data_IF_523264746375
#
_entry.id   IF_523264746375
#
_cell.length_a   1.000
_cell.length_b   1.000
_cell.length_c   1.000
_cell.angle_alpha   90.00
_cell.angle_beta   90.00
_cell.angle_gamma   90.00
#
_symmetry.space_group_name_H-M   'P 1'
#
loop_
_entity.id
_entity.type
_entity.pdbx_description
1 polymer ?
#
# COMPACT_ATOMS: atom_id res chain seq x y z
N UNK A 1 16.43 -23.48 -12.33
CA UNK A 1 15.65 -22.04 -12.00
C UNK A 1 14.84 -22.34 -11.47
N UNK A 2 14.30 -21.94 -10.34
CA UNK A 2 12.94 -21.84 -9.18
C UNK A 2 12.31 -21.03 -10.04
N UNK A 3 10.95 -20.73 -10.27
CA UNK A 3 10.16 -20.07 -10.88
C UNK A 3 10.02 -18.82 -9.82
N UNK A 4 9.88 -17.78 -10.10
CA UNK A 4 9.24 -16.48 -9.93
C UNK A 4 8.42 -16.60 -8.10
N UNK A 5 7.14 -17.81 -8.53
CA UNK A 5 6.77 -17.93 -7.27
C UNK A 5 6.93 -19.21 -6.35
N UNK A 6 8.07 -19.59 -6.94
CA UNK A 6 9.08 -20.20 -5.90
C UNK A 6 9.37 -19.52 -4.79
N UNK A 7 10.23 -18.80 -5.32
CA UNK A 7 10.96 -17.81 -4.05
C UNK A 7 9.78 -17.00 -2.69
N UNK A 8 8.92 -16.55 -3.84
CA UNK A 8 7.54 -15.70 -3.51
C UNK A 8 7.35 -17.05 -1.89
N UNK A 9 7.09 -18.38 -2.11
CA UNK A 9 6.54 -19.00 -1.75
C UNK A 9 7.55 -19.73 -0.04
N UNK A 10 8.84 -19.70 -0.82
CA UNK A 10 9.89 -20.03 -0.12
C UNK A 10 10.14 -18.66 0.94
N UNK A 11 9.78 -17.83 0.49
CA UNK A 11 9.99 -16.54 1.58
C UNK A 11 8.70 -16.57 2.57
N UNK A 12 7.66 -16.83 1.80
CA UNK A 12 6.84 -16.90 3.05
C UNK A 12 6.83 -17.53 4.35
N UNK A 13 7.53 -19.08 3.73
CA UNK A 13 7.04 -20.22 4.51
C UNK A 13 8.66 -19.94 5.81
N UNK A 14 9.70 -19.26 5.12
CA UNK A 14 10.88 -18.33 5.85
C UNK A 14 10.38 -17.70 7.05
N UNK A 15 9.40 -16.80 6.90
CA UNK A 15 9.08 -16.00 7.82
C UNK A 15 8.01 -16.32 8.60
N UNK A 16 7.04 -17.49 8.62
CA UNK A 16 5.94 -18.41 8.67
C UNK A 16 4.80 -17.76 8.85
N UNK A 17 4.52 -17.34 7.91
CA UNK A 17 3.57 -15.65 7.51
C UNK A 17 2.51 -16.98 7.27
N UNK A 18 1.47 -16.29 8.10
CA UNK A 18 -0.31 -17.25 8.20
C UNK A 18 -1.20 -16.72 7.08
N UNK A 19 -1.12 -15.52 7.01
CA UNK A 19 -2.12 -14.52 6.52
C UNK A 19 -1.12 -13.62 5.65
N UNK A 20 -1.72 -13.72 4.38
CA UNK A 20 -1.27 -12.74 3.31
C UNK A 20 -2.43 -11.43 2.98
N UNK A 21 -1.69 -10.02 3.04
CA UNK A 21 -2.72 -8.98 2.32
C UNK A 21 -2.10 -9.18 1.17
N UNK A 22 -2.72 -9.52 0.00
CA UNK A 22 -2.69 -9.58 -1.59
C UNK A 22 -3.05 -7.55 -1.87
N UNK A 23 -2.56 -6.89 -2.17
CA UNK A 23 -2.87 -5.68 -2.63
C UNK A 23 -2.46 -5.42 -3.73
N UNK A 24 -3.28 -4.25 -4.26
CA UNK A 24 -2.95 -3.26 -5.24
C UNK A 24 -3.79 -1.85 -5.12
N UNK A 25 -2.86 -0.87 -5.99
CA UNK A 25 -3.85 0.87 -5.34
C UNK A 25 -5.03 0.95 -6.36
N UNK A 26 -5.40 1.72 -6.00
CA UNK A 26 -6.37 2.95 -7.31
C UNK A 26 -5.74 3.96 -7.83
N UNK A 27 -6.51 4.85 -8.29
CA UNK A 27 -6.23 5.76 -8.74
C UNK A 27 -6.49 6.71 -7.53
N UNK A 28 -6.64 6.84 -6.61
CA UNK A 28 -6.79 7.17 -5.16
C UNK A 28 -5.76 7.73 -4.56
N UNK A 29 -5.00 6.36 -4.65
CA UNK A 29 -3.45 5.78 -3.88
C UNK A 29 -4.44 5.09 -2.65
N UNK A 30 -5.76 4.77 -2.98
CA UNK A 30 -5.95 3.63 -1.75
C UNK A 30 -5.72 2.30 -2.03
N UNK A 31 -5.33 1.53 -1.08
CA UNK A 31 -4.95 0.20 -1.45
C UNK A 31 -6.26 -0.64 -0.92
N UNK A 32 -6.74 -1.89 -2.58
CA UNK A 32 -7.49 -2.11 -2.70
C UNK A 32 -6.95 -4.23 -2.81
N UNK A 33 -7.57 -4.90 -2.20
CA UNK A 33 -7.13 -6.08 -2.17
C UNK A 33 -8.06 -7.28 -1.57
N UNK A 34 -7.64 -8.32 -1.03
CA UNK A 34 -7.75 -9.38 0.02
C UNK A 34 -6.79 -9.76 0.82
N UNK A 35 -7.54 -10.41 2.21
CA UNK A 35 -6.53 -11.10 2.99
C UNK A 35 -6.75 -12.47 2.67
N UNK A 36 -5.94 -12.95 2.38
CA UNK A 36 -5.86 -14.74 1.90
C UNK A 36 -4.85 -15.72 3.01
N UNK A 37 -5.57 -16.72 3.69
CA UNK A 37 -4.39 -17.39 4.44
C UNK A 37 -3.59 -18.13 3.22
N UNK A 38 -2.18 -18.35 3.76
CA UNK A 38 -0.82 -18.48 2.55
C UNK A 38 -1.12 -19.45 2.18
N UNK A 39 -1.68 -21.32 2.56
CA UNK A 39 -1.68 -21.95 1.73
C UNK A 39 -2.80 -21.87 0.59
N UNK A 40 -3.32 -20.83 0.91
CA UNK A 40 -4.77 -20.54 -0.37
C UNK A 40 -3.79 -19.45 -1.33
N UNK A 41 -3.45 -18.36 -0.92
CA UNK A 41 -2.61 -17.66 -1.94
C UNK A 41 -1.70 -18.38 -2.69
N UNK A 42 -0.67 -19.45 -2.07
CA UNK A 42 0.41 -20.23 -3.18
C UNK A 42 -0.73 -20.86 -3.99
N UNK A 43 -1.49 -21.54 -3.85
CA UNK A 43 -2.45 -22.50 -4.39
C UNK A 43 -2.90 -21.31 -5.46
N UNK A 44 -3.76 -20.67 -5.17
CA UNK A 44 -4.41 -18.93 -6.21
C UNK A 44 -3.26 -18.85 -7.29
N UNK A 45 -1.85 -18.61 -6.66
CA UNK A 45 -0.98 -17.87 -7.42
C UNK A 45 -1.16 -16.56 -7.85
N UNK A 46 -1.97 -15.94 -7.06
CA UNK A 46 -2.36 -14.44 -7.30
C UNK A 46 -4.09 -14.23 -6.80
N UNK A 47 -4.80 -13.50 -7.15
CA UNK A 47 -5.24 -12.80 -7.01
C UNK A 47 -6.29 -12.23 -8.02
N UNK A 48 -8.11 -12.18 -8.22
CA UNK A 48 -8.84 -11.46 -8.93
C UNK A 48 -9.61 -10.30 -8.54
N UNK A 49 -9.42 -9.26 -9.04
CA UNK A 49 -10.87 -8.72 -8.46
C UNK A 49 -11.38 -7.37 -10.06
N UNK A 50 -12.47 -7.39 -9.51
CA UNK A 50 -13.12 -6.26 -10.78
C UNK A 50 -12.57 -5.07 -11.08
N UNK A 51 -12.54 -4.94 -12.64
CA UNK A 51 -11.60 -3.39 -12.87
C UNK A 51 -12.59 -2.43 -12.36
N UNK A 52 -13.62 -2.35 -11.72
CA UNK A 52 -14.39 -1.34 -11.62
C UNK A 52 -13.83 -1.06 -9.84
N UNK A 53 -13.24 -1.44 -9.19
CA UNK A 53 -12.34 -1.41 -7.89
C UNK A 53 -10.97 -0.17 -8.23
N UNK A 54 -10.70 -0.17 -9.64
CA UNK A 54 -9.91 1.11 -9.89
C UNK A 54 -10.44 2.28 -9.81
N UNK A 55 -11.81 2.21 -10.49
CA UNK A 55 -12.50 3.80 -10.18
C UNK A 55 -13.13 4.25 -9.01
N UNK A 56 -13.29 3.48 -8.45
CA UNK A 56 -13.88 3.66 -6.89
C UNK A 56 -13.50 4.94 -6.58
N UNK A 57 -14.31 5.90 -6.08
CA UNK A 57 -14.10 7.04 -5.31
C UNK A 57 -13.21 6.76 -3.95
N UNK A 58 -12.92 8.13 -3.30
CA UNK A 58 -12.16 8.12 -1.75
C UNK A 58 -12.95 7.59 -1.10
N UNK A 59 -14.81 7.61 -1.18
CA UNK A 59 -15.61 7.55 0.04
C UNK A 59 -15.68 5.83 -0.41
N UNK A 60 -15.80 5.47 -1.62
CA UNK A 60 -15.98 4.06 -1.67
C UNK A 60 -17.14 3.94 -2.84
N UNK A 61 -17.82 5.36 -3.30
CA UNK A 61 -18.72 4.95 -4.14
C UNK A 61 -17.87 5.45 -5.63
N UNK A 62 -19.13 5.03 -6.83
CA UNK A 62 -18.30 4.93 -7.95
C UNK A 62 -19.08 6.00 -8.93
N UNK A 63 -17.98 6.34 -10.05
CA UNK A 63 -18.13 7.43 -10.34
C UNK A 63 -20.08 7.86 -10.97
N UNK A 64 -20.45 8.41 -10.72
CA UNK A 64 -22.09 8.76 -11.16
C UNK A 64 -22.02 9.68 -12.67
N UNK A 65 -21.10 9.20 -13.57
CA UNK A 65 -20.78 9.80 -15.02
C UNK A 65 -20.74 8.91 -16.16
N UNK A 66 -21.01 8.82 -17.58
CA UNK A 66 -20.96 8.15 -18.55
C UNK A 66 -19.51 7.97 -18.91
N UNK A 67 -18.43 8.71 -18.68
CA UNK A 67 -17.46 8.69 -18.82
C UNK A 67 -16.89 6.89 -17.70
N UNK A 68 -17.25 6.72 -16.70
CA UNK A 68 -17.12 5.26 -16.04
C UNK A 68 -17.52 4.17 -16.83
N UNK A 69 -18.61 3.99 -17.47
CA UNK A 69 -18.50 3.26 -18.13
C UNK A 69 -18.23 3.31 -19.63
N UNK A 70 -17.92 4.13 -20.27
CA UNK A 70 -16.47 3.67 -21.33
C UNK A 70 -15.68 3.24 -21.49
N UNK A 71 -14.83 4.10 -19.50
CA UNK A 71 -13.46 3.27 -19.24
C UNK A 71 -13.56 1.90 -18.94
N UNK A 72 -15.08 1.12 -18.73
CA UNK A 72 -15.10 -0.30 -17.86
C UNK A 72 -15.61 -1.03 -19.00
N UNK A 73 -15.28 -2.57 -19.13
CA UNK A 73 -16.04 -3.49 -19.88
C UNK A 73 -17.46 -3.55 -18.86
N UNK A 74 -18.25 -3.70 -19.82
CA UNK A 74 -19.87 -3.56 -19.22
C UNK A 74 -20.19 -4.35 -18.67
N UNK A 75 -19.31 -5.53 -18.69
CA UNK A 75 -19.88 -6.96 -17.90
C UNK A 75 -18.64 -6.99 -16.46
N UNK A 76 -18.25 -6.02 -16.02
CA UNK A 76 -16.89 -6.13 -15.13
C UNK A 76 -15.97 -6.99 -15.01
N UNK A 77 -15.72 -7.22 -16.29
CA UNK A 77 -14.39 -8.26 -15.81
C UNK A 77 -13.67 -7.95 -14.76
N UNK A 78 -13.29 -9.27 -14.62
CA UNK A 78 -12.05 -9.69 -13.25
C UNK A 78 -10.30 -9.92 -14.16
N UNK A 79 -9.75 -9.04 -13.40
CA UNK A 79 -8.23 -8.46 -13.65
C UNK A 79 -7.79 -9.66 -13.07
N UNK A 80 -6.64 -10.17 -13.62
CA UNK A 80 -5.73 -10.99 -13.38
C UNK A 80 -4.92 -9.87 -12.41
N UNK A 81 -4.52 -9.94 -10.79
CA UNK A 81 -3.46 -9.74 -10.12
C UNK A 81 -2.20 -10.45 -10.07
N UNK A 82 -1.47 -10.73 -10.22
CA UNK A 82 0.07 -11.09 -9.94
C UNK A 82 0.73 -10.62 -9.22
N UNK A 83 1.42 -11.26 -8.23
CA UNK A 83 2.15 -11.03 -7.24
C UNK A 83 3.20 -10.61 -7.51
N UNK A 84 4.08 -9.40 -7.13
CA UNK A 84 5.75 -9.19 -7.87
C UNK A 84 6.28 -10.00 -6.03
N UNK A 85 6.84 -10.62 -6.62
CA UNK A 85 7.79 -11.37 -5.58
C UNK A 85 9.28 -10.64 -4.70
N UNK A 86 8.97 -9.58 -5.49
CA UNK A 86 10.07 -8.33 -4.82
C UNK A 86 9.53 -7.30 -4.32
N UNK A 87 7.94 -7.05 -3.89
CA UNK A 87 7.14 -6.48 -3.47
C UNK A 87 6.50 -7.02 -2.29
N UNK A 88 7.32 -7.70 -1.64
CA UNK A 88 7.14 -8.06 -0.49
C UNK A 88 7.27 -7.64 0.97
N UNK A 89 6.41 -7.40 1.39
CA UNK A 89 7.02 -7.06 2.82
C UNK A 89 6.22 -7.22 4.61
N UNK A 90 6.69 -7.66 5.66
CA UNK A 90 6.18 -7.65 7.04
C UNK A 90 5.36 -6.74 7.37
N UNK A 91 4.33 -7.21 8.24
CA UNK A 91 2.84 -6.06 8.43
C UNK A 91 3.88 -5.75 10.27
N UNK A 92 4.71 -5.51 10.59
CA UNK A 92 4.84 -5.49 12.23
C UNK A 92 3.94 -5.44 13.33
N UNK A 93 3.05 -4.50 12.93
CA UNK A 93 1.55 -4.45 13.89
C UNK A 93 1.16 -5.41 13.66
N UNK A 94 0.86 -6.42 12.56
CA UNK A 94 -0.03 -7.50 12.83
C UNK A 94 0.30 -8.16 13.90
N UNK A 95 -0.91 -8.84 14.63
CA UNK A 95 -0.83 -9.63 15.68
C UNK A 95 -0.53 -10.98 15.18
N UNK A 96 -0.77 -11.30 14.54
CA UNK A 96 -0.65 -12.98 13.48
C UNK A 96 0.63 -12.97 12.03
N UNK A 97 1.37 -13.44 11.94
CA UNK A 97 2.64 -13.19 10.71
C UNK A 97 2.12 -13.00 9.45
N UNK A 98 2.05 -11.79 9.48
CA UNK A 98 1.40 -11.43 8.29
C UNK A 98 2.58 -10.78 6.96
N UNK A 99 2.49 -10.83 6.11
CA UNK A 99 2.35 -10.15 4.77
C UNK A 99 2.21 -9.28 4.05
N UNK A 100 2.32 -8.14 3.21
CA UNK A 100 1.91 -7.32 2.13
C UNK A 100 2.31 -7.91 1.30
N UNK A 101 1.89 -8.37 0.38
CA UNK A 101 1.93 -8.77 -1.53
C UNK A 101 1.73 -7.96 -2.26
N UNK A 102 2.52 -6.75 -3.08
CA UNK A 102 1.97 -5.75 -3.85
C UNK A 102 1.92 -6.68 -5.50
N UNK A 103 0.84 -6.61 -6.11
CA UNK A 103 0.33 -7.20 -7.26
C UNK A 103 0.34 -6.23 -8.41
N UNK A 104 0.89 -6.83 -9.80
CA UNK A 104 0.34 -6.33 -10.74
C UNK A 104 -0.69 -6.74 -11.55
N UNK A 105 -1.91 -5.86 -12.10
CA UNK A 105 -2.78 -6.11 -13.02
C UNK A 105 -2.48 -6.61 -14.52
N UNK A 106 -3.50 -7.64 -14.63
CA UNK A 106 -3.12 -7.89 -16.20
C UNK A 106 -4.80 -8.58 -16.52
N UNK A 107 -5.33 -8.38 -17.74
CA UNK A 107 -6.15 -8.55 -18.34
C UNK A 107 -6.07 -10.59 -18.71
N UNK A 108 -7.08 -11.05 -19.24
CA UNK A 108 -6.96 -12.31 -19.87
C UNK A 108 -6.10 -12.96 -20.83
N UNK A 109 -5.63 -12.22 -21.33
CA UNK A 109 -4.59 -11.79 -22.53
C UNK A 109 -3.42 -12.09 -21.94
N UNK A 110 -3.19 -11.37 -21.18
CA UNK A 110 -1.85 -11.33 -20.54
C UNK A 110 -1.44 -9.59 -20.95
N UNK A 111 -2.32 -8.67 -21.20
CA UNK A 111 -1.76 -7.34 -20.99
C UNK A 111 -1.85 -6.56 -20.25
N UNK A 112 -1.17 -5.50 -19.61
CA UNK A 112 -1.10 -5.07 -18.28
C UNK A 112 -2.11 -4.27 -18.49
N UNK A 113 -3.48 -3.68 -17.03
CA UNK A 113 -4.56 -2.83 -17.18
C UNK A 113 -4.13 -1.89 -17.53
N UNK A 114 -4.30 -0.56 -18.05
CA UNK A 114 -3.97 0.62 -18.14
C UNK A 114 -4.15 1.44 -17.00
N UNK A 115 -5.75 1.12 -16.34
CA UNK A 115 -6.34 1.81 -15.52
C UNK A 115 -5.10 1.85 -13.89
N UNK A 116 -4.54 1.06 -14.03
CA UNK A 116 -3.83 0.76 -12.76
C UNK A 116 -2.79 1.37 -13.04
N UNK A 117 -2.51 2.32 -11.67
CA UNK A 117 -1.45 3.41 -11.36
C UNK A 117 -0.01 2.54 -11.50
N UNK A 118 -0.03 1.49 -10.54
CA UNK A 118 1.59 0.13 -10.99
C UNK A 118 2.19 0.42 -12.24
N UNK A 119 1.19 -0.13 -12.84
CA UNK A 119 1.39 -0.34 -14.37
C UNK A 119 1.34 1.11 -15.29
N UNK A 120 0.70 2.14 -15.37
CA UNK A 120 1.10 3.41 -15.71
C UNK A 120 2.41 3.67 -14.92
N UNK A 121 3.25 4.02 -13.61
CA UNK A 121 4.41 4.02 -13.29
C UNK A 121 5.41 2.94 -13.83
N UNK A 122 5.18 1.85 -14.47
CA UNK A 122 5.57 1.21 -15.02
C UNK A 122 6.14 1.77 -16.76
N UNK A 123 5.38 2.17 -17.17
CA UNK A 123 4.87 2.34 -18.35
C UNK A 123 6.32 3.56 -18.22
N UNK A 124 6.14 4.56 -17.32
CA UNK A 124 6.57 5.73 -17.69
C UNK A 124 7.79 5.30 -17.57
N UNK A 125 8.10 4.47 -16.59
CA UNK A 125 9.88 4.28 -16.16
C UNK A 125 10.50 3.72 -17.34
N UNK A 126 9.86 2.97 -18.22
CA UNK A 126 10.27 2.52 -19.71
C UNK A 126 10.74 3.58 -20.66
N UNK A 127 9.97 4.85 -20.60
CA UNK A 127 10.16 6.09 -21.44
C UNK A 127 11.50 6.61 -20.91
N UNK A 128 11.82 6.44 -19.33
CA UNK A 128 12.91 7.50 -18.80
C UNK A 128 14.40 5.83 -19.20
N UNK A 129 14.04 4.60 -19.52
CA UNK A 129 15.02 3.98 -19.40
C UNK A 129 15.19 3.83 -20.84
N UNK A 130 14.19 4.33 -21.59
CA UNK A 130 14.28 4.30 -23.65
C UNK A 130 15.43 5.69 -23.92
N UNK A 131 15.50 6.60 -23.53
CA UNK A 131 16.79 7.40 -23.16
C UNK A 131 18.11 7.56 -22.15
N UNK A 132 17.78 6.06 -21.98
CA UNK A 132 18.54 5.52 -20.99
C UNK A 132 19.28 6.35 -19.58
N UNK A 133 17.98 6.73 -18.80
CA UNK A 133 18.03 7.40 -17.92
C UNK A 133 17.22 6.71 -16.89
N UNK A 134 18.02 6.75 -15.38
CA UNK A 134 17.28 6.61 -13.97
C UNK A 134 16.46 7.31 -13.36
N UNK A 135 15.60 8.09 -13.39
CA UNK A 135 15.12 8.39 -12.56
C UNK A 135 15.44 8.38 -10.83
N UNK A 136 15.27 9.04 -10.28
CA UNK A 136 15.51 8.92 -8.54
C UNK A 136 14.69 9.57 -8.19
N UNK A 137 13.45 9.07 -7.18
CA UNK A 137 12.78 9.94 -6.18
C UNK A 137 12.89 10.19 -4.72
N UNK A 138 12.87 10.97 -4.43
CA UNK A 138 12.63 10.91 -2.78
C UNK A 138 11.70 11.33 -2.07
N UNK A 139 10.94 11.12 -1.32
CA UNK A 139 9.52 11.61 -1.17
C UNK A 139 9.46 11.83 0.25
N UNK A 140 9.23 13.25 0.75
CA UNK A 140 8.78 13.64 2.16
C UNK A 140 7.46 13.71 2.26
N UNK A 141 7.83 12.36 3.49
CA UNK A 141 5.88 12.65 3.90
C UNK A 141 5.50 13.19 5.31
N UNK A 142 4.74 14.05 5.09
CA UNK A 142 4.79 15.43 6.30
C UNK A 142 3.53 14.24 6.65
N UNK A 143 3.20 14.48 8.09
CA UNK A 143 1.49 14.06 8.50
C UNK A 143 1.34 14.69 10.04
N UNK A 144 0.44 14.54 10.20
CA UNK A 144 -0.35 15.31 11.78
C UNK A 144 -0.77 14.21 12.41
N UNK A 145 -0.19 14.01 13.96
CA UNK A 145 -0.22 13.25 14.47
C UNK A 145 -1.30 13.77 15.35
N UNK A 146 -2.58 13.30 15.69
CA UNK A 146 -4.05 13.65 16.33
C UNK A 146 -4.84 12.51 17.48
N UNK A 147 -5.62 13.33 18.49
CA UNK A 147 -5.88 12.58 19.73
C UNK A 147 -6.93 11.99 18.55
N UNK A 148 -7.74 10.76 19.20
CA UNK A 148 -8.83 9.91 18.75
C UNK A 148 -9.60 10.56 18.69
N UNK A 149 -10.25 10.85 17.55
CA UNK A 149 -12.03 11.41 17.68
C UNK A 149 -12.89 10.31 17.07
N UNK A 150 -13.98 10.81 18.07
CA UNK A 150 -14.93 9.30 17.93
C UNK A 150 -15.98 10.60 17.03
N UNK A 151 -16.20 12.01 16.87
CA UNK A 151 -17.15 12.89 16.68
C UNK A 151 -16.45 13.58 15.34
N UNK A 152 -16.90 13.29 14.53
CA UNK A 152 -16.46 14.20 13.25
C UNK A 152 -16.79 15.80 12.93
N UNK A 153 -17.50 16.39 13.91
CA UNK A 153 -18.40 17.49 13.38
C UNK A 153 -17.66 18.14 14.56
N UNK A 154 -16.72 17.61 15.33
CA UNK A 154 -15.52 18.22 16.42
C UNK A 154 -14.21 18.77 15.79
N UNK A 155 -13.26 19.84 15.68
CA UNK A 155 -12.45 19.48 15.43
C UNK A 155 -11.18 19.07 16.42
N UNK A 156 -10.25 18.48 15.21
CA UNK A 156 -9.22 17.45 15.93
C UNK A 156 -8.02 18.15 16.72
N UNK A 157 -7.43 17.54 17.98
CA UNK A 157 -7.24 17.89 18.61
C UNK A 157 -5.90 17.26 18.79
N UNK A 158 -4.91 18.15 19.50
CA UNK A 158 -3.53 17.29 19.63
C UNK A 158 -3.53 16.50 20.40
N UNK A 159 -2.81 15.00 20.61
CA UNK A 159 -2.80 14.04 21.76
C UNK A 159 -2.12 14.70 22.72
N UNK A 160 -1.86 13.81 23.97
CA UNK A 160 -1.59 14.11 25.16
C UNK A 160 0.16 13.51 25.27
N UNK A 161 1.14 13.57 25.54
CA UNK A 161 2.48 13.81 25.09
C UNK A 161 2.76 12.96 26.47
N UNK A 162 4.18 12.36 26.69
CA UNK A 162 4.72 11.99 27.74
C UNK A 162 4.50 12.48 29.24
N UNK A 163 4.41 14.04 29.13
CA UNK A 163 4.63 14.71 30.05
C UNK A 163 3.30 15.27 30.59
N UNK A 164 2.17 14.58 30.04
CA UNK A 164 1.10 14.44 30.42
C UNK A 164 0.40 15.86 30.23
N UNK A 165 0.92 16.54 28.96
CA UNK A 165 0.12 17.88 28.40
C UNK A 165 0.40 17.33 26.92
N UNK A 166 -0.91 17.95 26.51
CA UNK A 166 -0.83 18.28 24.38
C UNK A 166 -0.18 19.59 24.53
N UNK A 167 0.29 19.48 23.07
CA UNK A 167 1.39 20.05 22.06
C UNK A 167 0.79 21.74 22.65
N UNK A 168 1.30 22.55 22.66
CA UNK A 168 0.26 24.72 22.40
C UNK A 168 1.38 24.96 21.51
N UNK A 169 0.37 25.40 20.22
CA UNK A 169 1.04 25.98 19.35
C UNK A 169 1.57 25.38 18.09
N UNK A 170 2.57 25.50 17.24
CA UNK A 170 3.19 25.52 16.53
C UNK A 170 4.51 25.38 16.57
N UNK A 171 5.00 23.87 17.05
CA UNK A 171 6.69 23.42 17.32
C UNK A 171 7.11 23.39 16.18
N UNK A 172 7.22 23.40 15.21
CA UNK A 172 8.11 23.34 14.14
C UNK A 172 9.86 22.99 14.27
N UNK A 173 10.70 22.61 14.33
CA UNK A 173 11.56 21.56 14.63
C UNK A 173 12.08 21.53 15.62
N UNK A 174 10.76 21.56 16.52
CA UNK A 174 11.47 21.26 17.91
C UNK A 174 11.29 20.14 18.81
N UNK A 175 12.97 19.97 18.80
CA UNK A 175 12.92 18.54 20.01
C UNK A 175 12.38 18.11 21.01
N UNK A 176 12.29 19.30 21.89
CA UNK A 176 11.62 18.68 23.17
C UNK A 176 9.65 18.41 22.54
N UNK A 177 9.14 19.12 21.17
CA UNK A 177 7.75 18.56 20.78
C UNK A 177 8.14 16.90 20.58
N UNK A 178 9.18 16.77 19.70
CA UNK A 178 9.11 15.87 18.81
C UNK A 178 9.74 14.18 19.90
N UNK A 179 10.03 14.99 21.07
CA UNK A 179 10.65 13.95 22.46
C UNK A 179 9.36 13.73 23.29
N UNK A 180 8.36 14.54 23.22
CA UNK A 180 6.77 14.14 23.81
C UNK A 180 6.32 12.90 22.67
N UNK A 181 6.55 11.96 21.99
CA UNK A 181 5.73 11.35 21.52
C UNK A 181 6.67 10.61 20.72
N UNK A 182 8.10 10.19 22.07
CA UNK A 182 9.30 9.04 21.15
C UNK A 182 8.98 7.81 21.18
N UNK A 183 8.01 7.34 21.53
CA UNK A 183 7.90 5.78 21.60
C UNK A 183 7.03 5.49 20.31
N UNK A 184 6.48 6.62 20.08
CA UNK A 184 5.48 6.29 17.99
C UNK A 184 6.46 6.36 17.51
N UNK A 185 7.90 7.11 17.52
CA UNK A 185 8.61 7.56 16.07
C UNK A 185 9.76 6.40 16.50
N UNK A 186 9.97 5.83 17.24
CA UNK A 186 10.80 4.69 18.04
C UNK A 186 10.14 3.61 17.12
N UNK A 187 8.78 3.19 16.97
CA UNK A 187 7.91 1.91 16.60
C UNK A 187 8.33 2.35 15.11
N UNK A 188 7.91 3.51 14.74
CA UNK A 188 8.13 3.94 13.16
C UNK A 188 9.36 3.41 12.23
N UNK A 189 10.35 3.96 13.46
CA UNK A 189 11.56 3.63 12.99
C UNK A 189 12.17 1.99 12.44
N UNK A 190 11.56 1.56 13.78
CA UNK A 190 11.80 -0.34 13.68
C UNK A 190 11.02 -0.67 13.02
N UNK A 191 9.84 -0.22 12.30
CA UNK A 191 8.79 -0.91 11.44
C UNK A 191 9.34 -0.52 10.15
N UNK A 192 9.83 0.59 9.84
CA UNK A 192 10.60 0.98 8.51
C UNK A 192 11.56 0.46 8.33
N UNK A 193 12.64 -0.26 9.16
CA UNK A 193 13.98 -0.86 9.18
C UNK A 193 13.29 -2.42 8.50
N UNK A 194 12.26 -2.96 9.40
CA UNK A 194 11.75 -3.99 9.02
C UNK A 194 11.11 -4.27 7.70
N UNK A 195 11.11 -3.63 7.27
CA UNK A 195 10.06 -3.22 5.59
C UNK A 195 11.81 -2.78 4.67
N UNK A 196 12.63 -3.08 5.30
CA UNK A 196 13.82 -2.09 4.13
C UNK A 196 13.36 -0.91 3.95
N UNK A 197 12.50 0.02 4.42
CA UNK A 197 12.00 1.65 3.84
C UNK A 197 13.36 2.38 5.15
N UNK A 198 14.36 2.78 3.71
CA UNK A 198 15.89 3.84 4.48
C UNK A 198 14.88 4.93 4.71
N UNK A 199 14.97 5.33 5.96
CA UNK A 199 14.55 6.73 6.57
C UNK A 199 15.56 7.44 6.96
N UNK A 200 15.96 8.61 6.35
CA UNK A 200 16.87 9.30 6.86
C UNK A 200 16.68 9.88 8.33
#
# INVERSE_FOLDING_TARGET
MSTNLDQLTDWLKEHKITEVECMMSDLTGITRGKISPTNKFIAEKGMRLPESVLLQTVTGDYVEDDIYYELLDPADIDMICRPDQNAVYLVPWAVEPTAQVIHDTYDKQGNPIELSPRNVLKKVLKLYADQGWQPIVAPEMEFYLTKRSDDPDYPLQPPIGRSGRPETGRQSFSIEAANEFDPLFEDVYDWCELQNLDLD
#
